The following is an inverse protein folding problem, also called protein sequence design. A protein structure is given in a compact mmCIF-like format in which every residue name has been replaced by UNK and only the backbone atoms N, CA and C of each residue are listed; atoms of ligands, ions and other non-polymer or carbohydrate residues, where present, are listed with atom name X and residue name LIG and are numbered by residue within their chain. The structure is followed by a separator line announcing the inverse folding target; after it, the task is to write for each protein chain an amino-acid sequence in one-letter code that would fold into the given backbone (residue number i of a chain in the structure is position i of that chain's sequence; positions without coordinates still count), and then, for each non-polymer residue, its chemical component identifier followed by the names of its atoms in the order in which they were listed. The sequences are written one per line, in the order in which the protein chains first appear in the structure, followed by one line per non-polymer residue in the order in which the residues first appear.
data_IF_889237340110
#
_entry.id   IF_889237340110
#
_cell.length_a   1.000
_cell.length_b   1.000
_cell.length_c   1.000
_cell.angle_alpha   90.00
_cell.angle_beta   90.00
_cell.angle_gamma   90.00
#
_symmetry.space_group_name_H-M   'P 1'
#
loop_
_entity.id
_entity.type
_entity.pdbx_description
1 polymer ?
#
# COMPACT_ATOMS: atom_id res chain seq x y z
N UNK A 1 -21.30 -8.20 8.87
CA UNK A 1 -20.51 -8.65 9.51
C UNK A 1 -19.68 -9.08 8.39
N UNK A 2 -20.27 -10.40 7.97
CA UNK A 2 -18.89 -11.06 6.64
C UNK A 2 -18.51 -9.93 5.92
N UNK A 3 -19.77 -9.00 4.88
CA UNK A 3 -19.08 -8.29 3.90
C UNK A 3 -17.84 -7.39 4.52
N UNK A 4 -17.72 -6.67 5.64
CA UNK A 4 -16.75 -6.06 6.25
C UNK A 4 -15.44 -6.76 6.46
N UNK A 5 -15.75 -7.77 6.84
CA UNK A 5 -14.46 -8.57 6.61
C UNK A 5 -13.86 -9.35 5.58
N UNK A 6 -14.42 -9.49 4.66
CA UNK A 6 -13.85 -9.80 3.25
C UNK A 6 -13.35 -7.99 2.66
N UNK A 7 -14.14 -7.04 2.83
CA UNK A 7 -13.79 -5.56 2.42
C UNK A 7 -12.07 -5.52 2.75
N UNK A 8 -12.53 -5.45 4.06
CA UNK A 8 -10.91 -5.61 5.11
C UNK A 8 -9.91 -6.62 4.29
N UNK A 9 -9.93 -7.73 4.08
CA UNK A 9 -9.28 -8.98 3.47
C UNK A 9 -8.40 -8.34 2.42
N UNK A 10 -9.36 -7.78 1.52
CA UNK A 10 -9.27 -7.47 0.15
C UNK A 10 -8.28 -5.90 0.40
N UNK A 11 -8.79 -4.90 0.52
CA UNK A 11 -8.02 -3.65 1.42
C UNK A 11 -6.56 -4.25 2.05
N UNK A 12 -6.38 -5.67 3.03
CA UNK A 12 -5.70 -5.64 3.18
C UNK A 12 -4.42 -5.96 2.40
N UNK A 13 -4.70 -7.08 1.44
CA UNK A 13 -4.34 -8.29 0.73
C UNK A 13 -3.68 -7.00 -0.59
N UNK A 14 -4.54 -5.74 -1.04
CA UNK A 14 -3.85 -4.79 -1.72
C UNK A 14 -2.64 -4.22 -1.28
N UNK A 15 -3.39 -3.72 0.22
CA UNK A 15 -1.53 -3.25 1.16
C UNK A 15 -0.48 -3.97 0.95
N UNK A 16 -0.70 -5.26 1.51
CA UNK A 16 0.78 -5.65 1.45
C UNK A 16 1.18 -6.43 0.11
N UNK A 17 0.45 -6.13 -0.81
CA UNK A 17 0.94 -6.49 -2.25
C UNK A 17 2.01 -4.98 -2.25
N UNK A 18 1.22 -3.97 -2.32
CA UNK A 18 2.37 -2.71 -2.72
C UNK A 18 3.03 -2.68 -1.61
N UNK A 19 3.16 -3.31 -0.05
CA UNK A 19 3.95 -2.73 0.70
C UNK A 19 5.08 -3.84 0.14
N UNK A 20 4.96 -4.65 0.29
CA UNK A 20 6.21 -5.84 -0.12
C UNK A 20 7.09 -5.30 -1.19
N UNK A 21 6.32 -4.55 -2.13
CA UNK A 21 7.21 -3.80 -3.33
C UNK A 21 8.29 -2.34 -3.07
N UNK A 22 7.46 -1.49 -1.74
CA UNK A 22 7.95 -1.01 -1.54
C UNK A 22 9.41 -1.12 -0.41
N UNK A 23 9.27 -2.37 0.29
CA UNK A 23 10.42 -2.55 1.11
C UNK A 23 11.37 -3.87 -0.21
N UNK A 24 11.14 -4.04 -0.83
CA UNK A 24 12.23 -4.57 -2.24
C UNK A 24 12.50 -3.09 -2.98
N UNK A 25 12.24 -2.24 -3.19
CA UNK A 25 12.48 -0.74 -3.71
C UNK A 25 13.51 -0.93 -2.53
N UNK A 26 13.58 -0.96 -1.59
CA UNK A 26 14.55 -0.31 -0.10
C UNK A 26 16.10 -0.54 -0.82
N UNK A 27 16.50 -1.63 -1.52
CA UNK A 27 17.53 -2.08 -1.93
C UNK A 27 18.24 -0.99 -3.29
N UNK A 28 17.35 -0.16 -4.08
CA UNK A 28 17.60 1.09 -4.33
C UNK A 28 18.74 1.74 -3.69
N UNK A 29 18.52 2.35 -2.25
CA UNK A 29 19.13 3.45 -1.45
C UNK A 29 20.33 2.47 -1.22
N UNK A 30 20.38 0.99 -0.98
CA UNK A 30 21.68 0.27 -1.04
C UNK A 30 22.33 0.16 -2.03
N UNK A 31 22.58 0.52 -3.09
CA UNK A 31 22.95 0.09 -4.32
C UNK A 31 23.50 1.89 -4.58
N UNK A 32 23.34 3.00 -3.71
CA UNK A 32 23.98 3.82 -4.04
C UNK A 32 23.00 5.35 -4.28
N UNK A 33 22.08 4.73 -5.29
CA UNK A 33 20.67 5.91 -5.55
C UNK A 33 20.60 6.83 -3.59
N UNK A 34 20.33 7.79 -3.85
CA UNK A 34 19.57 8.85 -3.05
C UNK A 34 18.54 8.59 -2.68
N UNK A 35 17.81 8.94 -1.54
CA UNK A 35 16.42 8.80 -0.89
C UNK A 35 15.50 9.21 -1.69
N UNK A 36 16.50 10.46 -2.43
CA UNK A 36 15.61 11.44 -3.42
C UNK A 36 15.05 10.74 -4.89
N UNK A 37 16.26 9.89 -5.09
CA UNK A 37 15.82 9.37 -6.12
C UNK A 37 14.77 8.10 -5.84
N UNK A 38 15.06 7.59 -4.88
CA UNK A 38 14.07 6.68 -4.16
C UNK A 38 12.44 6.58 -4.10
N UNK A 39 12.28 8.22 -3.22
CA UNK A 39 10.48 8.57 -3.66
C UNK A 39 10.38 8.66 -4.97
N UNK A 40 11.56 9.41 -6.07
CA UNK A 40 10.91 9.88 -7.36
C UNK A 40 10.40 8.38 -8.09
N UNK A 41 11.53 7.41 -7.90
CA UNK A 41 10.78 5.43 -8.66
C UNK A 41 9.93 5.11 -7.97
N UNK A 42 9.32 5.34 -6.49
CA UNK A 42 8.27 4.97 -5.95
C UNK A 42 7.00 5.58 -6.44
N UNK A 43 7.15 7.44 -6.44
CA UNK A 43 6.16 7.96 -7.00
C UNK A 43 5.54 7.39 -8.40
N UNK A 44 6.07 7.10 -9.38
CA UNK A 44 6.18 6.43 -10.55
C UNK A 44 5.62 5.23 -10.71
N UNK A 45 6.13 4.51 -9.75
CA UNK A 45 4.94 2.67 -9.94
C UNK A 45 3.61 2.98 -9.74
N UNK A 46 3.32 1.69 -10.10
CA UNK A 46 2.16 1.35 -9.93
C UNK A 46 1.78 1.13 -8.37
N UNK A 47 2.51 0.52 -7.79
CA UNK A 47 2.85 -0.18 -6.25
C UNK A 47 2.42 0.69 -4.98
N UNK A 48 2.87 1.85 -4.96
CA UNK A 48 2.26 2.98 -4.31
C UNK A 48 0.73 3.16 -4.56
N UNK A 49 0.56 3.17 -5.77
CA UNK A 49 -1.25 3.27 -5.78
C UNK A 49 -2.22 2.19 -5.10
N UNK A 50 -1.45 0.76 -5.53
CA UNK A 50 -1.76 -0.20 -5.01
C UNK A 50 -1.97 -0.01 -3.25
N UNK A 51 -0.87 -0.13 -2.67
CA UNK A 51 -0.54 0.47 -0.89
C UNK A 51 -1.45 0.84 -0.65
N UNK A 52 -1.57 2.37 -0.95
CA UNK A 52 -2.21 3.67 -0.35
C UNK A 52 -4.18 3.11 -0.86
N UNK A 53 -4.20 2.30 -1.58
CA UNK A 53 -5.54 2.08 -2.37
C UNK A 53 -6.22 0.85 -0.99
N UNK A 54 -5.28 -0.32 -1.18
CA UNK A 54 -5.14 -0.79 0.21
C UNK A 54 -6.00 -0.76 1.36
N UNK A 55 -4.70 0.66 1.73
CA UNK A 55 -4.92 1.57 3.23
C UNK A 55 -6.29 2.17 3.10
N UNK A 56 -6.65 2.69 1.98
CA UNK A 56 -7.78 3.46 2.00
C UNK A 56 -8.96 2.44 2.13
N UNK A 57 -9.30 1.79 1.57
CA UNK A 57 -10.02 0.49 1.88
C UNK A 57 -10.37 -0.46 3.16
N UNK A 58 -9.13 -0.30 3.43
CA UNK A 58 -9.59 -1.27 5.03
C UNK A 58 -9.77 0.20 6.18
N UNK A 59 -8.97 1.71 5.98
CA UNK A 59 -9.55 2.56 6.55
C UNK A 59 -11.01 2.97 6.80
N UNK A 60 -11.38 2.33 5.50
CA UNK A 60 -13.42 3.06 5.18
C UNK A 60 -13.85 1.67 5.71
N UNK A 61 -13.06 0.43 5.86
CA UNK A 61 -13.82 -0.69 6.19
C UNK A 61 -13.98 -0.93 7.41
N UNK A 62 -12.70 0.19 8.31
CA UNK A 62 -13.35 -0.14 9.65
C UNK A 62 -13.92 1.02 10.46
N UNK A 63 -13.80 2.34 9.65
CA UNK A 63 -14.63 3.68 9.86
C UNK A 63 -16.10 3.73 9.48
N UNK A 64 -16.21 3.10 8.40
CA UNK A 64 -17.60 3.17 7.61
C UNK A 64 -18.96 2.34 8.52
N UNK A 65 -19.14 2.11 9.84
CA UNK A 65 -20.37 1.56 10.58
C UNK A 65 -21.60 2.53 10.68
N UNK A 66 -21.51 3.44 10.72
CA UNK A 66 -22.42 4.04 10.91
C UNK A 66 -23.54 5.23 9.93
N UNK A 67 -23.75 4.77 8.74
CA UNK A 67 -24.84 5.07 8.08
C UNK A 67 -26.11 4.29 7.48
#
# INVERSE_FOLDING_TARGET
MIIRFFTFLIGFGLSVAGGVTLILQLNLIIIGHSLFEYFAYISKTTELYLFVSGVIIVWISVYWPRL
#
